data_IF_545380014286
#
_entry.id   IF_545380014286
#
_cell.length_a   1.000
_cell.length_b   1.000
_cell.length_c   1.000
_cell.angle_alpha   90.00
_cell.angle_beta   90.00
_cell.angle_gamma   90.00
#
_symmetry.space_group_name_H-M   'P 1'
#
loop_
_entity.id
_entity.type
_entity.pdbx_description
1 polymer ?
#
# COMPACT_ATOMS: atom_id res chain seq x y z
N UNK A 1 -5.66 -33.41 76.40
CA UNK A 1 -5.73 -32.19 76.92
C UNK A 1 -5.50 -30.73 75.89
N UNK A 2 -7.16 -29.97 75.69
CA UNK A 2 -7.03 -28.89 75.09
C UNK A 2 -6.27 -27.90 75.38
N UNK A 3 -5.76 -26.95 74.49
CA UNK A 3 -5.77 -25.55 74.54
C UNK A 3 -5.82 -24.80 72.83
N UNK A 4 -6.92 -24.53 73.19
CA UNK A 4 -8.16 -23.25 72.07
C UNK A 4 -7.17 -21.84 72.35
N UNK A 5 -6.20 -21.26 71.51
CA UNK A 5 -6.46 -20.01 71.23
C UNK A 5 -6.95 -19.58 70.58
N UNK A 6 -7.88 -18.77 70.52
CA UNK A 6 -8.38 -17.75 69.59
C UNK A 6 -7.62 -16.44 70.13
N UNK A 7 -7.48 -15.78 68.69
CA UNK A 7 -7.75 -14.09 68.79
C UNK A 7 -7.48 -13.80 67.25
N UNK A 8 -8.24 -12.81 67.21
CA UNK A 8 -9.65 -12.45 66.03
C UNK A 8 -8.48 -10.84 65.95
N UNK A 9 -7.66 -10.18 65.06
CA UNK A 9 -7.79 -8.94 64.20
C UNK A 9 -8.18 -8.16 63.05
N UNK A 10 -9.54 -8.32 62.43
CA UNK A 10 -9.51 -6.89 61.87
C UNK A 10 -9.26 -6.41 60.35
N UNK A 11 -9.89 -6.61 59.53
CA UNK A 11 -9.65 -5.94 58.16
C UNK A 11 -9.60 -4.00 58.21
N UNK A 12 -9.77 -3.72 57.28
CA UNK A 12 -9.24 -3.69 55.76
C UNK A 12 -8.46 -2.20 55.75
N UNK A 13 -7.87 -2.25 54.55
CA UNK A 13 -7.20 -0.82 54.19
C UNK A 13 -7.17 -1.05 52.38
N UNK A 14 -7.81 0.11 52.50
CA UNK A 14 -8.45 0.53 50.77
C UNK A 14 -7.35 1.14 49.76
N UNK A 15 -7.00 0.57 48.73
CA UNK A 15 -5.77 1.09 48.11
C UNK A 15 -6.56 1.38 46.60
N UNK A 16 -6.27 3.04 47.06
CA UNK A 16 -6.97 3.81 45.19
C UNK A 16 -6.90 3.29 44.14
N UNK A 17 -8.14 3.62 43.10
CA UNK A 17 -7.83 3.97 41.89
C UNK A 17 -6.50 3.98 41.10
N UNK A 18 -6.45 3.68 40.39
CA UNK A 18 -5.46 4.11 38.77
C UNK A 18 -6.09 4.30 37.75
N UNK A 19 -6.40 5.53 37.55
CA UNK A 19 -7.38 5.94 36.10
C UNK A 19 -6.59 5.64 34.76
N UNK A 20 -7.33 4.40 34.48
CA UNK A 20 -6.80 4.21 32.74
C UNK A 20 -6.68 5.48 31.96
N UNK A 21 -6.09 6.46 31.83
CA UNK A 21 -6.11 7.54 30.65
C UNK A 21 -5.80 6.83 29.32
N UNK A 22 -7.42 6.14 28.65
CA UNK A 22 -7.52 6.25 27.17
C UNK A 22 -7.00 7.66 26.56
N UNK A 23 -6.04 8.27 26.74
CA UNK A 23 -5.43 8.74 25.23
C UNK A 23 -5.84 8.25 24.12
N UNK A 24 -6.70 8.59 23.29
CA UNK A 24 -7.86 8.56 22.33
C UNK A 24 -6.92 9.50 21.20
N UNK A 25 -5.88 9.20 20.99
CA UNK A 25 -4.95 9.92 19.93
C UNK A 25 -5.79 9.86 18.90
N UNK A 26 -6.72 10.96 18.14
CA UNK A 26 -7.44 10.78 17.12
C UNK A 26 -6.08 11.02 16.10
N UNK A 27 -5.24 10.38 15.64
CA UNK A 27 -4.19 10.67 14.54
C UNK A 27 -4.76 10.83 13.53
N UNK A 28 -5.08 12.23 13.33
CA UNK A 28 -5.47 13.26 12.12
C UNK A 28 -4.60 12.23 10.95
N UNK A 29 -5.55 11.65 10.25
CA UNK A 29 -5.16 11.12 9.06
C UNK A 29 -4.91 11.90 7.74
N UNK A 30 -3.47 11.74 7.19
CA UNK A 30 -3.03 12.29 6.21
C UNK A 30 -4.67 12.18 5.66
N UNK A 31 -5.10 13.98 4.75
CA UNK A 31 -6.03 13.84 3.92
C UNK A 31 -5.60 13.38 2.96
N UNK A 32 -6.31 12.51 1.90
CA UNK A 32 -6.59 11.94 0.96
C UNK A 32 -5.99 12.81 -0.63
N UNK A 33 -4.75 12.61 -0.65
CA UNK A 33 -4.51 13.23 -2.09
C UNK A 33 -5.20 14.08 -2.70
N UNK A 34 -5.27 15.58 -3.11
CA UNK A 34 -6.65 15.97 -3.85
C UNK A 34 -6.37 16.08 -5.34
N UNK A 35 -5.60 14.81 -6.05
CA UNK A 35 -5.86 14.85 -7.70
C UNK A 35 -6.75 13.78 -8.20
N UNK A 36 -6.89 13.73 -8.88
CA UNK A 36 -8.19 12.13 -9.44
C UNK A 36 -7.77 11.25 -9.31
N UNK A 37 -8.11 10.25 -8.46
CA UNK A 37 -7.62 8.95 -8.28
C UNK A 37 -8.10 8.23 -9.28
N UNK A 38 -7.69 7.43 -9.41
CA UNK A 38 -8.66 6.12 -10.61
C UNK A 38 -9.37 5.09 -9.69
N UNK A 39 -10.68 4.82 -10.79
CA UNK A 39 -11.26 3.98 -10.16
C UNK A 39 -10.55 2.51 -9.75
N UNK A 40 -10.63 1.78 -8.54
CA UNK A 40 -10.32 1.06 -7.63
C UNK A 40 -9.76 -0.82 -8.71
N UNK A 41 -10.44 -0.75 -9.49
CA UNK A 41 -10.57 -1.85 -10.65
C UNK A 41 -9.93 -1.33 -11.45
N UNK A 42 -9.69 -0.43 -12.20
CA UNK A 42 -9.16 0.10 -13.18
C UNK A 42 -7.49 0.42 -12.43
N UNK A 43 -7.18 0.83 -11.64
CA UNK A 43 -5.55 0.48 -11.08
C UNK A 43 -5.59 -0.79 -10.73
N UNK A 44 -6.21 -1.91 -10.21
CA UNK A 44 -5.73 -3.12 -10.20
C UNK A 44 -5.09 -4.00 -11.27
N UNK A 45 -6.42 -3.65 -12.54
CA UNK A 45 -5.77 -4.10 -13.71
C UNK A 45 -4.37 -3.52 -14.49
N UNK A 46 -4.21 -2.18 -13.94
CA UNK A 46 -2.88 -2.11 -14.67
C UNK A 46 -1.90 -2.42 -13.34
N UNK A 47 -2.12 -2.40 -12.38
CA UNK A 47 -0.85 -3.54 -11.32
C UNK A 47 -0.72 -4.31 -11.29
N UNK A 48 -2.17 -5.09 -11.91
CA UNK A 48 -1.87 -6.71 -12.32
C UNK A 48 -1.02 -7.03 -13.44
N UNK A 49 -0.79 -6.01 -14.84
CA UNK A 49 0.08 -6.28 -15.74
C UNK A 49 1.47 -5.48 -15.30
N UNK A 50 1.70 -4.67 -15.06
CA UNK A 50 3.06 -4.02 -14.32
C UNK A 50 3.64 -5.32 -13.70
N UNK A 51 3.18 -5.92 -13.08
CA UNK A 51 4.19 -7.55 -12.35
C UNK A 51 4.38 -8.12 -12.88
N UNK A 52 3.34 -8.30 -14.10
CA UNK A 52 4.19 -9.35 -14.80
C UNK A 52 4.64 -9.17 -16.40
N UNK A 53 4.55 -7.95 -16.88
CA UNK A 53 5.41 -6.88 -17.97
C UNK A 53 6.25 -5.42 -17.58
N UNK A 54 7.08 -6.02 -16.81
CA UNK A 54 8.17 -4.86 -16.38
C UNK A 54 9.27 -5.39 -16.53
N UNK A 55 10.25 -4.36 -17.10
CA UNK A 55 11.52 -4.66 -16.99
C UNK A 55 12.41 -4.93 -16.14
N UNK A 56 12.25 -5.62 -14.90
CA UNK A 56 13.14 -4.98 -13.86
C UNK A 56 14.04 -6.18 -13.79
N UNK A 57 15.16 -5.71 -13.25
CA UNK A 57 16.23 -7.09 -12.66
C UNK A 57 15.67 -7.93 -11.80
N UNK A 58 15.02 -6.97 -10.42
CA UNK A 58 14.65 -7.75 -9.52
C UNK A 58 13.44 -9.23 -9.86
N UNK A 59 12.52 -8.49 -10.59
CA UNK A 59 11.07 -8.87 -11.50
C UNK A 59 10.28 -9.91 -10.04
N UNK A 60 9.97 -11.42 -10.23
CA UNK A 60 9.54 -12.27 -9.40
C UNK A 60 10.62 -12.26 -8.03
N UNK A 61 12.02 -11.82 -8.00
CA UNK A 61 12.61 -12.46 -6.94
C UNK A 61 12.58 -11.29 -5.96
N UNK A 62 11.89 -9.97 -5.91
CA UNK A 62 11.80 -9.00 -5.06
C UNK A 62 10.75 -9.21 -4.00
N UNK A 63 10.97 -9.20 -2.80
CA UNK A 63 10.33 -9.89 -1.32
C UNK A 63 9.03 -8.92 -1.48
N UNK A 64 8.87 -7.91 -2.01
CA UNK A 64 7.70 -6.97 -1.90
C UNK A 64 7.40 -6.59 -3.26
N UNK A 65 6.17 -6.31 -3.34
CA UNK A 65 5.79 -5.56 -4.90
C UNK A 65 4.75 -4.19 -4.05
N UNK A 66 5.37 -3.33 -3.78
CA UNK A 66 4.58 -2.10 -2.96
C UNK A 66 3.87 -1.03 -4.04
N UNK A 67 2.96 -0.89 -4.19
CA UNK A 67 2.12 -0.17 -4.68
C UNK A 67 1.36 1.03 -4.42
N UNK A 68 1.47 1.84 -5.66
CA UNK A 68 1.47 3.50 -4.61
C UNK A 68 0.33 4.34 -5.74
N UNK A 69 0.00 5.05 -5.56
CA UNK A 69 -0.82 6.88 -6.77
C UNK A 69 0.70 7.52 -6.59
N UNK A 70 0.89 7.88 -7.70
CA UNK A 70 1.88 8.90 -7.90
C UNK A 70 2.75 8.46 -9.38
N UNK A 71 4.07 8.75 -9.37
CA UNK A 71 5.41 8.24 -10.28
C UNK A 71 6.76 7.93 -9.50
N UNK A 72 7.54 7.36 -10.03
CA UNK A 72 8.71 6.86 -9.65
C UNK A 72 9.08 6.55 -8.01
N UNK A 73 9.63 7.00 -7.35
CA UNK A 73 9.64 6.32 -5.78
C UNK A 73 8.91 7.21 -4.74
N UNK A 74 8.35 8.84 -4.98
CA UNK A 74 7.51 9.24 -4.22
C UNK A 74 6.03 8.84 -4.46
N UNK A 75 5.80 7.61 -3.84
CA UNK A 75 4.26 7.39 -3.99
C UNK A 75 3.45 7.27 -2.66
N UNK A 76 2.30 7.78 -2.93
CA UNK A 76 1.36 7.59 -2.13
C UNK A 76 0.60 6.41 -2.02
N UNK A 77 0.12 5.36 -0.60
CA UNK A 77 -0.84 4.68 -0.53
C UNK A 77 -1.99 4.68 -1.43
N UNK A 78 -2.14 3.55 -1.91
CA UNK A 78 -3.51 3.42 -2.86
C UNK A 78 -4.61 3.51 -1.59
N UNK A 79 -6.28 3.67 -2.48
CA UNK A 79 -7.32 3.15 -1.59
C UNK A 79 -7.45 2.16 -0.83
N UNK A 80 -8.58 1.88 -0.10
CA UNK A 80 -8.11 0.23 0.59
C UNK A 80 -9.18 -0.46 -0.33
N UNK A 81 -9.57 -0.24 -1.75
CA UNK A 81 -10.69 -0.83 -2.08
C UNK A 81 -9.62 -1.18 -3.26
N UNK A 82 -8.64 -0.60 -4.04
CA UNK A 82 -7.47 -0.91 -4.61
C UNK A 82 -6.83 -2.39 -3.94
N UNK A 83 -6.45 -1.92 -2.77
CA UNK A 83 -5.70 -3.07 -1.83
C UNK A 83 -6.84 -4.01 -1.83
N UNK A 84 -7.90 -4.38 -1.47
CA UNK A 84 -8.90 -4.97 -1.05
C UNK A 84 -8.42 -6.02 -2.71
N UNK A 85 -8.93 -5.70 -3.71
CA UNK A 85 -8.59 -6.61 -4.85
C UNK A 85 -7.08 -7.23 -5.61
N UNK A 86 -6.51 -6.48 -4.81
CA UNK A 86 -5.24 -7.28 -5.10
C UNK A 86 -4.48 -8.16 -3.72
N UNK A 87 -5.66 -8.32 -2.70
CA UNK A 87 -5.29 -9.38 -1.41
C UNK A 87 -4.78 -10.74 -1.70
N UNK A 88 -5.25 -11.26 -2.76
CA UNK A 88 -5.01 -12.74 -2.95
C UNK A 88 -3.26 -12.50 -3.26
N UNK A 89 -2.93 -11.60 -3.62
CA UNK A 89 -0.87 -11.46 -4.22
C UNK A 89 -0.14 -11.01 -2.81
N UNK A 90 0.46 -12.36 -1.99
CA UNK A 90 1.10 -12.58 -1.15
C UNK A 90 1.71 -11.78 -0.79
N UNK A 91 2.69 -10.98 -1.60
CA UNK A 91 3.64 -9.64 -2.03
C UNK A 91 3.16 -8.67 -2.25
N UNK A 92 2.09 -8.54 -2.49
CA UNK A 92 1.84 -7.06 -2.28
C UNK A 92 1.33 -6.29 -1.46
N UNK A 93 2.24 -4.99 -1.26
CA UNK A 93 1.78 -4.14 0.15
C UNK A 93 1.71 -2.45 -0.03
N UNK A 94 1.04 -1.70 0.50
CA UNK A 94 1.02 -0.32 -0.07
C UNK A 94 2.48 0.45 0.23
N UNK A 95 2.48 1.53 -0.80
CA UNK A 95 3.72 1.87 -0.67
C UNK A 95 5.23 2.58 0.24
N UNK A 96 4.06 2.43 1.98
CA UNK A 96 4.58 2.77 2.67
C UNK A 96 4.99 1.80 3.74
N UNK A 97 4.89 0.64 2.81
CA UNK A 97 5.76 -0.97 3.70
C UNK A 97 7.05 -0.54 3.06
N UNK A 98 7.25 0.43 1.67
CA UNK A 98 8.84 -0.06 1.58
C UNK A 98 9.58 1.25 2.05
N UNK A 99 10.67 1.21 2.05
CA UNK A 99 12.06 2.11 2.02
C UNK A 99 12.54 2.24 1.04
N UNK A 100 12.51 3.28 0.38
CA UNK A 100 13.53 4.11 -0.66
C UNK A 100 14.84 4.65 -0.69
N UNK A 101 15.22 5.14 0.75
CA UNK A 101 16.01 5.58 0.67
C UNK A 101 16.28 7.02 0.91
N UNK A 102 17.70 8.15 0.84
CA UNK A 102 17.47 9.36 0.87
C UNK A 102 17.85 9.83 -0.36
N UNK A 103 16.70 9.60 -1.27
CA UNK A 103 16.15 9.67 -2.78
C UNK A 103 16.18 9.12 -3.66
N UNK A 104 15.59 7.95 -3.69
CA UNK A 104 15.62 6.79 -4.13
C UNK A 104 16.40 5.56 -4.51
N UNK A 105 16.98 5.67 -3.60
CA UNK A 105 18.88 5.28 -4.10
C UNK A 105 18.06 3.19 -4.12
N UNK A 106 17.76 2.59 -3.61
CA UNK A 106 16.69 1.63 -3.49
C UNK A 106 15.67 1.12 -3.25
N UNK A 107 14.70 0.35 -3.40
CA UNK A 107 13.67 0.07 -3.05
C UNK A 107 13.96 -1.39 -1.88
N UNK A 108 13.60 -1.56 -0.50
CA UNK A 108 13.60 -2.56 0.26
C UNK A 108 12.12 -2.20 0.86
N UNK A 109 11.82 -3.47 1.02
CA UNK A 109 10.51 -4.01 1.98
C UNK A 109 11.04 -3.81 3.47
N UNK A 110 10.14 -2.84 4.22
CA UNK A 110 10.53 -3.09 5.80
C UNK A 110 10.28 -3.46 6.63
N UNK A 111 9.37 -4.49 6.20
CA UNK A 111 9.87 -6.00 7.33
C UNK A 111 10.89 -6.86 7.04
N UNK A 112 11.19 -7.09 6.15
CA UNK A 112 12.29 -7.82 5.58
C UNK A 112 13.94 -7.56 5.39
N UNK A 113 13.75 -6.23 4.96
CA UNK A 113 14.98 -5.25 4.90
C UNK A 113 15.60 -5.82 2.99
N UNK A 114 14.99 -6.44 2.93
CA UNK A 114 15.28 -7.31 1.35
C UNK A 114 14.80 -6.56 -0.10
N UNK A 115 15.28 -6.34 -0.84
CA UNK A 115 15.17 -5.97 -2.42
C UNK A 115 13.50 -5.96 -2.50
N UNK A 116 12.88 -4.99 -2.81
CA UNK A 116 11.59 -5.27 -3.32
C UNK A 116 11.51 -3.95 -4.43
N UNK A 117 10.11 -3.92 -5.07
CA UNK A 117 10.20 -2.88 -6.36
C UNK A 117 8.70 -2.12 -5.75
N UNK A 118 9.15 -0.84 -6.32
CA UNK A 118 7.33 0.23 -6.20
C UNK A 118 6.95 0.22 -7.79
N UNK A 119 5.61 0.23 -7.25
CA UNK A 119 4.63 0.24 -8.33
C UNK A 119 4.03 1.04 -8.28
N UNK A 120 3.81 2.72 -9.47
CA UNK A 120 2.47 3.81 -9.37
C UNK A 120 2.04 3.74 -10.31
N UNK A 121 0.80 4.25 -10.01
CA UNK A 121 0.11 4.24 -11.18
C UNK A 121 -0.72 5.70 -10.96
N UNK A 122 -0.98 6.55 -11.72
CA UNK A 122 -1.06 7.71 -11.94
C UNK A 122 -2.72 7.79 -13.09
N UNK A 123 -3.87 8.40 -12.69
CA UNK A 123 -5.14 8.82 -14.14
C UNK A 123 -4.61 9.81 -14.96
N UNK A 124 -4.37 9.52 -15.73
CA UNK A 124 -4.53 10.50 -17.06
C UNK A 124 -5.79 10.99 -17.44
N UNK A 125 -6.64 10.39 -17.55
CA UNK A 125 -8.06 10.47 -17.64
C UNK A 125 -8.77 9.38 -18.00
N UNK A 126 -9.94 9.46 -17.61
CA UNK A 126 -11.47 8.65 -18.12
C UNK A 126 -12.48 9.20 -19.17
N UNK A 127 -13.35 8.30 -19.65
CA UNK A 127 -14.25 8.13 -20.44
C UNK A 127 -15.05 9.03 -19.67
N UNK A 128 -16.44 10.09 -20.06
CA UNK A 128 -17.36 10.10 -18.80
C UNK A 128 -18.16 9.39 -18.24
N UNK A 129 -18.20 8.13 -19.09
CA UNK A 129 -18.76 6.66 -17.72
C UNK A 129 -18.04 6.53 -17.08
N UNK A 130 -16.76 6.44 -17.28
CA UNK A 130 -15.56 5.90 -16.36
C UNK A 130 -15.42 4.40 -16.93
N UNK A 131 -16.04 3.70 -17.45
CA UNK A 131 -15.70 2.47 -17.98
C UNK A 131 -14.36 2.20 -18.67
N UNK A 132 -13.39 3.16 -19.35
CA UNK A 132 -12.43 3.44 -19.84
C UNK A 132 -11.74 4.32 -19.34
N UNK A 133 -10.57 4.23 -18.78
CA UNK A 133 -9.10 5.08 -18.57
C UNK A 133 -7.94 5.00 -19.16
N UNK A 134 -7.43 6.07 -19.37
CA UNK A 134 -5.67 6.02 -19.80
C UNK A 134 -5.32 5.91 -18.38
N UNK A 135 -4.33 5.47 -18.44
CA UNK A 135 -3.47 5.37 -16.98
C UNK A 135 -2.12 5.41 -17.28
N UNK A 136 -0.91 5.73 -16.53
CA UNK A 136 0.27 5.46 -16.81
C UNK A 136 0.64 4.50 -15.08
N UNK A 137 1.24 3.67 -15.79
CA UNK A 137 1.85 2.94 -14.96
C UNK A 137 3.51 2.57 -15.03
N UNK A 138 4.39 2.83 -13.84
CA UNK A 138 5.43 2.86 -13.69
C UNK A 138 6.17 1.83 -12.80
N UNK A 139 7.49 0.92 -13.02
CA UNK A 139 8.04 0.57 -11.63
C UNK A 139 9.43 1.42 -11.96
N UNK A 140 9.55 1.09 -10.23
CA UNK A 140 11.23 1.54 -10.10
C UNK A 140 11.81 0.26 -9.07
N UNK A 141 12.60 0.36 -9.33
CA UNK A 141 13.99 -0.17 -8.62
C UNK A 141 15.00 0.22 -7.75
N UNK A 142 15.65 1.48 -8.19
CA UNK A 142 16.54 2.38 -8.04
C UNK A 142 16.90 3.56 -9.39
N UNK A 143 17.81 3.99 -9.17
CA UNK A 143 18.30 5.13 -10.44
C UNK A 143 18.64 4.15 -11.11
N UNK A 144 18.47 4.58 -12.99
CA UNK A 144 18.16 3.68 -13.70
C UNK A 144 17.63 2.93 -14.32
N UNK A 145 16.76 2.50 -12.93
CA UNK A 145 16.37 0.59 -13.26
C UNK A 145 14.54 1.61 -12.95
N UNK A 146 13.98 2.23 -14.35
CA UNK A 146 12.77 2.53 -14.08
C UNK A 146 12.30 2.39 -15.01
N UNK A 147 10.49 1.92 -15.61
CA UNK A 147 10.20 2.16 -16.59
C UNK A 147 8.66 3.28 -16.49
N UNK A 148 8.20 3.79 -17.55
CA UNK A 148 6.77 4.33 -17.34
C UNK A 148 6.30 4.09 -18.49
N UNK A 149 4.88 3.61 -18.70
CA UNK A 149 4.20 3.55 -20.22
C UNK A 149 2.56 3.76 -20.22
N UNK A 150 1.79 4.00 -21.03
CA UNK A 150 0.61 4.48 -20.97
C UNK A 150 -0.29 2.86 -20.99
N UNK A 151 -1.04 2.81 -20.13
CA UNK A 151 -2.53 1.62 -20.80
C UNK A 151 -3.94 2.33 -20.46
N UNK A 152 -4.75 1.36 -21.44
CA UNK A 152 -5.49 1.50 -21.59
C UNK A 152 -6.67 0.76 -20.52
N UNK A 153 -7.20 0.98 -19.23
CA UNK A 153 -7.87 0.17 -18.35
C UNK A 153 -9.05 0.20 -18.98
N UNK A 154 -9.88 -0.93 -19.47
CA UNK A 154 -11.87 -0.82 -19.53
C UNK A 154 -11.97 -1.80 -18.75
N UNK A 155 -13.57 -1.41 -18.44
CA UNK A 155 -14.52 -2.33 -17.80
C UNK A 155 -15.28 -3.27 -18.95
N UNK A 156 -14.90 -4.56 -19.26
CA UNK A 156 -15.73 -5.90 -20.04
C UNK A 156 -16.38 -6.68 -19.27
N UNK A 157 -17.39 -7.10 -19.26
CA UNK A 157 -18.27 -8.26 -18.35
C UNK A 157 -18.56 -7.91 -17.23
N UNK A 158 -18.14 -6.78 -16.61
CA UNK A 158 -18.08 -6.36 -15.20
C UNK A 158 -17.07 -6.63 -14.25
N UNK A 159 -15.69 -6.75 -15.16
CA UNK A 159 -14.62 -7.13 -14.92
C UNK A 159 -13.81 -5.63 -15.37
N UNK A 160 -12.61 -5.57 -14.75
CA UNK A 160 -11.50 -4.43 -15.40
C UNK A 160 -10.35 -5.13 -16.13
N UNK A 161 -10.10 -4.93 -17.24
CA UNK A 161 -8.94 -5.06 -17.73
C UNK A 161 -7.88 -4.33 -18.62
N UNK A 162 -6.77 -4.85 -18.14
CA UNK A 162 -5.55 -3.42 -18.96
C UNK A 162 -5.03 -3.72 -19.86
N UNK A 163 -4.57 -2.76 -20.93
CA UNK A 163 -3.70 -3.32 -22.26
C UNK A 163 -2.14 -2.10 -22.32
N UNK A 164 -1.58 -2.48 -22.72
CA UNK A 164 -0.71 -1.84 -23.27
C UNK A 164 -0.63 -0.92 -23.73
N UNK A 165 -0.95 0.83 -24.00
CA UNK A 165 -1.39 1.32 -25.04
C UNK A 165 -0.14 2.54 -25.20
N UNK A 166 1.24 2.31 -24.80
CA UNK A 166 2.39 2.63 -25.57
C UNK A 166 3.14 2.42 -24.37
N UNK A 167 4.38 1.69 -25.24
CA UNK A 167 5.33 1.58 -24.42
C UNK A 167 6.64 2.60 -24.01
N UNK A 168 6.83 3.08 -23.10
CA UNK A 168 7.36 4.36 -22.79
C UNK A 168 8.84 4.52 -23.25
N UNK A 169 9.86 5.72 -22.74
CA UNK A 169 9.04 6.48 -21.14
C UNK A 169 7.48 7.50 -22.16
N UNK A 170 7.07 7.07 -21.23
CA UNK A 170 5.43 7.85 -21.40
C UNK A 170 5.97 9.21 -20.87
N UNK A 171 5.39 10.65 -21.31
CA UNK A 171 5.66 11.80 -21.31
C UNK A 171 4.82 11.95 -20.08
#
# INVERSE_FOLDING_TARGET
MHRLRHSSRFLPWLGALAATLALAACADRPKAPTGPQAPPGAAAAVYSLLFLDNASNLGPKAAAYCIGNGRGWALLDPDAGTLALLSGQSHVRPASACDVGKGGEQVLDRASGRPALMFGVELVHCTASGSQCLMRGSYYEGPGNTQSNLYNASQRGGSWQAVMALRGPAP
#
